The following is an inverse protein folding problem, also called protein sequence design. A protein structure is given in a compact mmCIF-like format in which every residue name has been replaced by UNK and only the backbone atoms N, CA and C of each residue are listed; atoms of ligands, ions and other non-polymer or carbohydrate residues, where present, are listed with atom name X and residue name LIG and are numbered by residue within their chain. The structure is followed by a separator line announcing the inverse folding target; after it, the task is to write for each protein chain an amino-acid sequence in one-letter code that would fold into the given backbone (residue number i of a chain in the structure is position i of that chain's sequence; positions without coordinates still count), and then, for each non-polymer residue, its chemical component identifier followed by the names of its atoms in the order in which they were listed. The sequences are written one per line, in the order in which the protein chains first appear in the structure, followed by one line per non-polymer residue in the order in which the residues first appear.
data_IF_224448874932
#
_entry.id   IF_224448874932
#
_cell.length_a   1.000
_cell.length_b   1.000
_cell.length_c   1.000
_cell.angle_alpha   90.00
_cell.angle_beta   90.00
_cell.angle_gamma   90.00
#
_symmetry.space_group_name_H-M   'P 1'
#
loop_
_entity.id
_entity.type
_entity.pdbx_description
1 polymer ?
#
# COMPACT_ATOMS: atom_id res chain seq x y z
N UNK A 1 51.78 49.42 -41.30
CA UNK A 1 50.95 49.17 -42.59
C UNK A 1 50.56 47.78 -42.53
N UNK A 2 51.91 46.95 -43.02
CA UNK A 2 51.95 45.14 -43.32
C UNK A 2 50.93 44.24 -42.09
N UNK A 3 50.96 44.79 -40.71
CA UNK A 3 50.71 43.96 -39.67
C UNK A 3 49.46 43.81 -39.99
N UNK A 4 48.70 45.30 -39.79
CA UNK A 4 47.17 45.20 -40.29
C UNK A 4 46.26 44.91 -41.12
N UNK A 5 46.90 44.78 -41.40
CA UNK A 5 46.55 44.02 -43.33
C UNK A 5 46.43 42.38 -43.00
N UNK A 6 46.89 41.93 -42.34
CA UNK A 6 47.08 40.30 -42.32
C UNK A 6 45.90 40.15 -41.47
N UNK A 7 45.90 41.41 -40.00
CA UNK A 7 44.83 40.93 -39.06
C UNK A 7 42.91 41.28 -40.00
N UNK A 8 43.09 42.14 -40.72
CA UNK A 8 42.00 41.74 -41.78
C UNK A 8 41.42 40.98 -42.65
N UNK A 9 42.52 40.21 -43.08
CA UNK A 9 42.37 39.08 -43.97
C UNK A 9 42.03 37.95 -42.83
N UNK A 10 42.60 38.12 -41.57
CA UNK A 10 42.58 37.03 -40.79
C UNK A 10 40.81 37.25 -40.18
N UNK A 11 40.61 38.24 -40.24
CA UNK A 11 39.01 38.74 -39.56
C UNK A 11 38.09 38.62 -40.82
N UNK A 12 38.44 38.82 -42.11
CA UNK A 12 37.28 38.76 -43.32
C UNK A 12 37.22 36.50 -43.05
N UNK A 13 38.09 36.19 -42.93
CA UNK A 13 38.31 34.81 -43.17
C UNK A 13 37.01 33.89 -41.45
N UNK A 14 37.52 34.57 -40.86
CA UNK A 14 36.08 34.17 -39.95
C UNK A 14 34.77 34.72 -39.80
N UNK A 15 34.95 35.50 -40.29
CA UNK A 15 33.33 36.81 -40.56
C UNK A 15 32.56 35.85 -41.69
N UNK A 16 33.54 36.02 -43.00
CA UNK A 16 32.97 34.53 -43.86
C UNK A 16 32.67 32.98 -43.72
N UNK A 17 33.39 32.37 -42.40
CA UNK A 17 32.81 31.40 -41.71
C UNK A 17 31.79 30.91 -40.66
N UNK A 18 31.51 32.37 -40.20
CA UNK A 18 30.44 32.86 -39.68
C UNK A 18 29.56 33.17 -39.84
N UNK A 19 29.22 34.07 -41.11
CA UNK A 19 28.18 33.73 -42.59
C UNK A 19 27.95 32.76 -43.19
N UNK A 20 28.59 31.99 -43.15
CA UNK A 20 28.12 30.60 -43.88
C UNK A 20 27.69 29.67 -42.97
N UNK A 21 27.79 29.76 -41.58
CA UNK A 21 27.60 28.89 -40.49
C UNK A 21 25.51 29.13 -39.97
N UNK A 22 26.01 30.89 -40.04
CA UNK A 22 24.78 31.42 -39.78
C UNK A 22 23.52 31.94 -40.60
N UNK A 23 24.36 32.03 -41.24
CA UNK A 23 23.59 32.95 -43.31
C UNK A 23 23.15 31.84 -44.23
N UNK A 24 23.29 30.33 -44.28
CA UNK A 24 23.08 29.53 -45.05
C UNK A 24 21.93 29.36 -45.19
N UNK A 25 21.29 29.56 -44.48
CA UNK A 25 19.47 29.31 -44.22
C UNK A 25 18.92 31.12 -44.75
N UNK A 26 17.81 31.05 -45.16
CA UNK A 26 17.04 32.88 -45.52
C UNK A 26 16.76 33.48 -44.13
N UNK A 27 17.00 33.54 -43.24
CA UNK A 27 16.70 33.90 -41.80
C UNK A 27 18.41 34.48 -41.18
N UNK A 28 18.26 35.59 -40.85
CA UNK A 28 19.28 36.35 -39.94
C UNK A 28 19.32 35.82 -38.71
N UNK A 29 20.36 36.24 -37.84
CA UNK A 29 20.71 35.73 -36.53
C UNK A 29 18.88 35.71 -35.86
N UNK A 30 18.37 36.42 -35.75
CA UNK A 30 17.59 36.77 -35.09
C UNK A 30 15.56 35.58 -35.05
N UNK A 31 15.76 34.80 -36.80
CA UNK A 31 15.46 33.95 -36.62
C UNK A 31 16.05 32.37 -36.02
N UNK A 32 17.39 32.47 -36.15
CA UNK A 32 18.39 30.95 -35.05
C UNK A 32 17.54 31.38 -33.97
N UNK A 33 17.62 32.68 -32.95
CA UNK A 33 17.51 32.95 -32.14
C UNK A 33 15.80 32.57 -31.72
N UNK A 34 15.04 32.95 -32.24
CA UNK A 34 13.37 32.85 -32.26
C UNK A 34 12.63 30.95 -32.61
N UNK A 35 13.73 30.11 -33.53
CA UNK A 35 13.84 28.74 -33.74
C UNK A 35 14.38 28.23 -32.09
N UNK A 36 15.39 28.82 -31.76
CA UNK A 36 16.12 28.13 -30.39
C UNK A 36 15.28 28.24 -29.54
N UNK A 37 14.36 29.76 -29.31
CA UNK A 37 13.41 29.14 -28.28
C UNK A 37 12.33 28.62 -28.32
N UNK A 38 11.58 28.63 -29.93
CA UNK A 38 10.50 27.85 -29.96
C UNK A 38 11.01 26.02 -29.39
N UNK A 39 12.21 25.46 -29.93
CA UNK A 39 12.70 24.64 -29.34
C UNK A 39 12.83 23.98 -28.16
N UNK A 40 13.17 25.11 -27.24
CA UNK A 40 13.31 25.60 -25.46
C UNK A 40 11.97 25.45 -25.27
N UNK A 41 11.41 25.97 -25.22
CA UNK A 41 9.52 25.83 -25.41
C UNK A 41 8.88 24.58 -25.33
N UNK A 42 9.53 24.27 -26.51
CA UNK A 42 8.51 22.96 -26.89
C UNK A 42 9.57 21.59 -25.98
N UNK A 43 10.83 21.48 -25.80
CA UNK A 43 11.36 20.97 -24.64
C UNK A 43 10.66 20.82 -23.46
N UNK A 44 10.33 22.26 -22.74
CA UNK A 44 10.11 22.67 -21.35
C UNK A 44 8.46 22.02 -21.50
N UNK A 45 7.58 21.88 -22.48
CA UNK A 45 6.14 21.48 -22.58
C UNK A 45 5.99 20.05 -22.37
N UNK A 46 6.96 19.59 -23.18
CA UNK A 46 7.61 17.78 -23.30
C UNK A 46 7.60 17.58 -21.79
N UNK A 47 8.71 17.96 -21.44
CA UNK A 47 8.93 17.91 -20.01
C UNK A 47 7.99 17.90 -18.96
N UNK A 48 7.06 19.07 -18.99
CA UNK A 48 5.86 19.39 -18.20
C UNK A 48 4.97 18.18 -18.37
N UNK A 49 4.81 17.72 -19.61
CA UNK A 49 3.74 16.92 -20.17
C UNK A 49 4.11 16.08 -19.47
N UNK A 50 5.23 15.56 -19.59
CA UNK A 50 5.57 14.00 -19.24
C UNK A 50 6.01 14.02 -17.53
N UNK A 51 5.64 14.96 -16.91
CA UNK A 51 5.85 15.03 -15.50
C UNK A 51 4.30 14.72 -14.79
N UNK A 52 3.42 15.57 -15.66
CA UNK A 52 2.11 15.75 -15.50
C UNK A 52 1.48 13.96 -15.66
N UNK A 53 2.14 13.10 -16.81
CA UNK A 53 1.49 12.15 -17.11
C UNK A 53 1.81 11.18 -16.16
N UNK A 54 3.36 11.02 -15.54
CA UNK A 54 3.87 10.26 -14.15
C UNK A 54 2.97 10.75 -12.87
N UNK A 55 2.73 11.59 -12.81
CA UNK A 55 1.66 12.24 -11.47
C UNK A 55 0.23 11.68 -12.04
N UNK A 56 -0.49 12.03 -12.91
CA UNK A 56 -1.82 11.00 -13.26
C UNK A 56 -1.47 9.94 -13.03
N UNK A 57 -0.65 9.01 -13.87
CA UNK A 57 -0.47 7.31 -13.19
C UNK A 57 0.01 7.13 -12.23
N UNK A 58 0.41 7.54 -11.04
CA UNK A 58 0.63 7.32 -10.05
C UNK A 58 -0.53 8.05 -9.17
N UNK A 59 -1.43 8.81 -9.37
CA UNK A 59 -2.90 9.08 -8.75
C UNK A 59 -3.89 8.18 -9.26
N UNK A 60 -3.83 7.29 -10.51
CA UNK A 60 -4.99 6.27 -10.93
C UNK A 60 -4.17 4.88 -9.56
N UNK A 61 -3.18 4.61 -10.15
CA UNK A 61 -2.72 3.52 -8.71
C UNK A 61 -3.47 3.63 -7.59
N UNK A 62 -3.60 5.12 -7.09
CA UNK A 62 -3.92 5.30 -5.63
C UNK A 62 -5.45 5.56 -5.82
N UNK A 63 -5.85 5.90 -6.97
CA UNK A 63 -7.83 6.09 -6.92
C UNK A 63 -7.88 4.65 -7.14
N UNK A 64 -7.16 3.60 -7.87
CA UNK A 64 -7.45 1.87 -7.83
C UNK A 64 -7.13 1.40 -6.31
N UNK A 65 -6.53 1.73 -5.61
CA UNK A 65 -6.63 1.70 -4.29
C UNK A 65 -7.52 1.80 -3.14
N UNK A 66 -7.86 3.28 -3.36
CA UNK A 66 -9.02 3.36 -2.72
C UNK A 66 -10.62 3.71 -3.64
N UNK A 67 -10.16 2.39 -4.65
CA UNK A 67 -11.75 1.55 -5.01
C UNK A 67 -11.87 0.53 -4.32
N UNK A 68 -10.87 0.14 -4.11
CA UNK A 68 -10.90 -1.49 -3.50
C UNK A 68 -11.73 -1.34 -2.06
N UNK A 69 -13.05 -2.04 -1.96
CA UNK A 69 -13.86 -1.59 -0.82
C UNK A 69 -13.49 -2.00 0.64
N UNK A 70 -12.32 -3.21 0.24
CA UNK A 70 -11.27 -3.52 2.06
C UNK A 70 -10.77 -2.44 1.92
N UNK A 71 -10.13 -1.70 1.47
CA UNK A 71 -9.98 -0.91 1.84
C UNK A 71 -10.60 0.37 2.80
N UNK A 72 -11.57 0.38 2.24
CA UNK A 72 -12.71 1.63 2.75
C UNK A 72 -13.07 1.07 4.15
N UNK A 73 -13.73 -0.62 4.11
CA UNK A 73 -14.19 -0.58 5.13
C UNK A 73 -13.51 -0.76 6.46
N UNK A 74 -11.96 -0.79 5.83
CA UNK A 74 -10.98 -1.77 6.90
C UNK A 74 -10.09 0.20 8.14
N UNK A 75 -10.43 1.32 6.97
CA UNK A 75 -9.75 2.58 7.14
C UNK A 75 -10.47 3.26 8.37
N UNK A 76 -11.93 2.72 8.72
CA UNK A 76 -12.30 4.11 9.57
C UNK A 76 -13.92 3.17 9.59
N UNK A 77 -13.75 2.36 10.92
CA UNK A 77 -15.42 2.14 11.73
C UNK A 77 -15.01 3.56 12.68
N UNK A 78 -16.12 4.76 12.41
CA UNK A 78 -16.10 6.16 13.18
C UNK A 78 -16.04 5.65 14.72
N UNK A 79 -15.61 6.63 15.16
CA UNK A 79 -15.50 6.92 16.57
C UNK A 79 -16.87 6.20 16.95
N UNK A 80 -17.69 7.31 16.79
CA UNK A 80 -19.37 6.73 17.28
C UNK A 80 -19.72 5.67 16.72
N UNK A 81 -19.19 4.97 15.87
CA UNK A 81 -19.83 4.30 15.50
C UNK A 81 -19.34 2.72 16.07
N UNK A 82 -17.81 2.84 17.01
CA UNK A 82 -17.14 2.10 17.89
C UNK A 82 -18.19 2.08 19.43
N UNK A 83 -18.54 3.24 19.35
CA UNK A 83 -19.19 3.42 21.13
C UNK A 83 -20.73 3.10 20.90
N UNK A 84 -21.38 3.32 20.03
CA UNK A 84 -22.37 2.62 19.45
C UNK A 84 -22.81 1.08 19.54
N UNK A 85 -21.04 0.47 18.68
CA UNK A 85 -21.16 -1.09 18.84
C UNK A 85 -20.77 -1.57 20.40
N UNK A 86 -20.12 -0.81 21.21
CA UNK A 86 -19.53 -0.92 22.92
C UNK A 86 -21.27 -0.97 23.47
N UNK A 87 -21.77 0.43 23.35
CA UNK A 87 -23.35 0.30 23.86
C UNK A 87 -24.37 -0.79 23.90
N UNK A 88 -24.39 -1.11 22.05
CA UNK A 88 -25.30 -2.18 22.02
C UNK A 88 -24.84 -3.38 22.51
N UNK A 89 -23.18 -3.86 22.58
CA UNK A 89 -23.14 -5.11 23.20
C UNK A 89 -22.48 -5.43 24.85
N UNK A 90 -23.50 -3.83 25.47
CA UNK A 90 -22.62 -3.59 26.80
C UNK A 90 -23.33 -5.01 27.64
N UNK A 91 -24.53 -5.36 27.20
CA UNK A 91 -24.69 -6.24 28.33
C UNK A 91 -24.36 -7.54 28.07
N UNK A 92 -24.25 -7.81 26.50
CA UNK A 92 -23.92 -9.31 26.37
C UNK A 92 -22.41 -9.27 26.34
N UNK A 93 -21.16 -8.85 26.94
CA UNK A 93 -20.27 -9.25 26.99
C UNK A 93 -19.83 -9.19 27.93
N UNK A 94 -20.17 -8.69 29.12
CA UNK A 94 -20.44 -9.13 30.53
C UNK A 94 -21.15 -10.28 30.46
N UNK A 95 -22.05 -10.97 30.36
CA UNK A 95 -22.73 -12.13 30.33
C UNK A 95 -21.88 -13.39 29.46
N UNK A 96 -21.35 -12.86 28.70
CA UNK A 96 -20.32 -13.91 27.80
C UNK A 96 -19.08 -14.43 28.70
N UNK A 97 -17.94 -13.37 29.02
CA UNK A 97 -17.35 -13.10 30.39
C UNK A 97 -17.47 -14.21 31.22
N UNK A 98 -18.77 -13.87 31.82
CA UNK A 98 -19.28 -14.67 33.14
C UNK A 98 -19.63 -16.43 32.83
N UNK A 99 -19.92 -16.71 31.77
CA UNK A 99 -19.90 -17.96 30.90
C UNK A 99 -18.46 -18.32 30.94
N UNK A 100 -17.65 -18.13 30.42
CA UNK A 100 -16.39 -18.20 29.55
C UNK A 100 -15.22 -18.23 31.26
N UNK A 101 -15.42 -17.65 32.18
CA UNK A 101 -15.38 -17.86 33.82
C UNK A 101 -15.81 -19.44 33.98
N UNK A 102 -17.11 -19.22 34.15
CA UNK A 102 -17.82 -20.69 34.58
C UNK A 102 -17.13 -22.04 33.53
N UNK A 103 -17.49 -22.13 32.58
CA UNK A 103 -16.41 -22.90 31.68
C UNK A 103 -15.15 -22.98 32.18
N UNK A 104 -14.10 -22.54 31.98
CA UNK A 104 -12.68 -22.48 32.58
C UNK A 104 -12.78 -22.73 34.15
N UNK A 105 -13.88 -22.17 35.10
CA UNK A 105 -13.63 -23.23 36.03
C UNK A 105 -14.07 -25.00 36.44
N UNK A 106 -15.02 -25.28 35.07
CA UNK A 106 -15.43 -26.39 34.89
C UNK A 106 -14.46 -27.30 34.55
N UNK A 107 -13.10 -26.88 33.44
CA UNK A 107 -12.42 -27.35 33.02
C UNK A 107 -11.35 -28.20 33.76
N UNK A 108 -11.32 -28.43 34.79
CA UNK A 108 -10.29 -29.24 35.69
C UNK A 108 -11.17 -30.34 35.94
N UNK A 109 -12.48 -30.28 35.91
CA UNK A 109 -13.48 -31.63 36.29
C UNK A 109 -13.34 -32.36 35.11
N UNK A 110 -13.38 -32.45 33.84
CA UNK A 110 -12.90 -33.16 32.93
C UNK A 110 -11.75 -34.58 32.99
N UNK A 111 -10.95 -33.84 33.74
CA UNK A 111 -10.02 -34.53 34.23
C UNK A 111 -9.81 -34.96 34.94
N UNK A 112 -10.37 -34.98 35.55
CA UNK A 112 -10.81 -35.31 37.38
C UNK A 112 -9.87 -37.58 36.77
N UNK A 113 -9.66 -37.43 38.52
CA UNK A 113 -8.59 -38.77 38.19
C UNK A 113 -9.96 -39.88 38.53
N UNK A 114 -11.18 -39.22 39.14
CA UNK A 114 -12.54 -40.39 39.33
C UNK A 114 -13.26 -40.56 38.24
N UNK A 115 -13.04 -39.57 37.04
CA UNK A 115 -13.70 -40.19 35.38
C UNK A 115 -12.98 -41.53 35.32
N UNK A 116 -11.85 -40.77 35.01
CA UNK A 116 -10.55 -41.92 34.55
C UNK A 116 -10.86 -43.40 35.49
N UNK A 117 -10.94 -43.79 36.38
CA UNK A 117 -11.12 -44.97 37.78
C UNK A 117 -12.08 -45.39 37.02
N UNK A 118 -13.39 -44.89 36.74
CA UNK A 118 -14.94 -45.81 35.97
C UNK A 118 -15.16 -46.84 35.51
N UNK A 119 -13.62 -47.00 34.80
CA UNK A 119 -13.92 -48.57 33.73
C UNK A 119 -13.47 -49.66 34.94
N UNK A 120 -12.22 -49.26 35.88
CA UNK A 120 -11.99 -50.29 37.16
C UNK A 120 -12.86 -50.15 37.81
N UNK A 121 -13.58 -49.68 38.13
CA UNK A 121 -14.99 -49.81 38.89
C UNK A 121 -15.81 -50.33 38.64
N UNK A 122 -16.21 -50.29 37.19
CA UNK A 122 -16.96 -50.92 36.51
C UNK A 122 -16.73 -52.67 36.75
N UNK A 123 -15.63 -52.95 36.41
CA UNK A 123 -15.13 -54.09 36.41
C UNK A 123 -15.10 -55.17 37.70
N UNK A 124 -15.15 -54.24 38.67
CA UNK A 124 -15.30 -54.92 40.18
C UNK A 124 -16.76 -55.01 40.59
N UNK A 125 -17.67 -53.98 39.96
CA UNK A 125 -19.21 -53.84 40.21
C UNK A 125 -19.57 -55.21 39.08
N UNK A 126 -19.44 -55.26 37.75
CA UNK A 126 -19.65 -56.48 37.06
C UNK A 126 -19.23 -58.02 37.98
N UNK A 127 -18.19 -58.14 38.22
CA UNK A 127 -17.66 -59.35 39.49
C UNK A 127 -19.14 -59.24 40.77
N UNK A 128 -19.21 -58.49 41.19
CA UNK A 128 -20.10 -58.42 42.80
C UNK A 128 -21.46 -58.36 41.99
N UNK A 129 -21.93 -57.90 40.89
CA UNK A 129 -23.21 -58.42 39.74
C UNK A 129 -22.92 -59.81 39.68
N UNK A 130 -22.23 -60.16 39.28
CA UNK A 130 -22.19 -62.08 39.05
C UNK A 130 -22.19 -62.57 40.09
N UNK A 131 -21.34 -62.26 41.19
CA UNK A 131 -21.52 -63.33 42.58
C UNK A 131 -22.86 -62.75 43.13
N UNK A 132 -23.72 -61.51 43.23
CA UNK A 132 -24.47 -61.17 43.09
C UNK A 132 -26.01 -62.54 42.98
N UNK A 133 -25.84 -62.62 41.87
CA UNK A 133 -26.73 -63.42 40.40
C UNK A 133 -26.76 -65.15 41.64
N UNK A 134 -25.37 -65.35 41.96
CA UNK A 134 -25.14 -66.71 42.31
C UNK A 134 -25.90 -67.11 43.41
N UNK A 135 -25.92 -66.04 44.51
CA UNK A 135 -26.36 -66.16 45.95
C UNK A 135 -27.51 -65.76 45.61
N UNK A 136 -28.34 -65.44 45.03
CA UNK A 136 -30.01 -65.44 44.94
C UNK A 136 -29.96 -67.01 43.95
#
# INVERSE_FOLDING_TARGET
MAAGAVELRRLQWRLEELEQRVGDGAGGPRKVAEELLKVQVALSNIAGKRERIKILFKKIEDVIKYLDPQYIDRMAVPDAMKLQFILAEEQAVPSRAALLEQMKNLQPSLDSPSIQAVPDHAAKLQRLSQIHIQQQ
#
